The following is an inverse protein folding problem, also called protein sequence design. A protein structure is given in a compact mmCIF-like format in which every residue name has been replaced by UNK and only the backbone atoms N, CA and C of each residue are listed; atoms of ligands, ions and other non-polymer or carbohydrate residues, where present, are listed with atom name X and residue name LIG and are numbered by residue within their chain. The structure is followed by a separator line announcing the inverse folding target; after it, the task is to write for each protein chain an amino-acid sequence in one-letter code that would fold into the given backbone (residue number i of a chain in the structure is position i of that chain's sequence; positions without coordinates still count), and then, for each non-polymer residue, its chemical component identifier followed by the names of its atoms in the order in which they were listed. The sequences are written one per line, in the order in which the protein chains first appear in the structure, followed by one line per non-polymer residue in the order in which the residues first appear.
data_IF_198951409012
#
_entry.id   IF_198951409012
#
_cell.length_a   1.000
_cell.length_b   1.000
_cell.length_c   1.000
_cell.angle_alpha   90.00
_cell.angle_beta   90.00
_cell.angle_gamma   90.00
#
_symmetry.space_group_name_H-M   'P 1'
#
loop_
_entity.id
_entity.type
_entity.pdbx_description
1 polymer ?
#
# COMPACT_ATOMS: atom_id res chain seq x y z
N UNK A 1 -8.05 -0.07 13.81
CA UNK A 1 -8.82 -0.86 13.14
C UNK A 1 -9.21 -1.64 13.98
N UNK A 2 -9.35 -2.06 15.14
CA UNK A 2 -10.03 -2.91 15.51
C UNK A 2 -11.35 -2.71 16.55
N UNK A 3 -11.85 -1.15 16.92
CA UNK A 3 -12.94 -1.23 17.20
C UNK A 3 -14.44 -1.35 16.51
N UNK A 4 -14.73 -1.28 15.41
CA UNK A 4 -15.21 -1.37 14.49
C UNK A 4 -16.17 -2.91 14.18
N UNK A 5 -14.68 -3.58 14.45
CA UNK A 5 -14.46 -5.43 14.19
C UNK A 5 -15.59 -6.12 15.79
N UNK A 6 -15.79 -4.82 16.72
CA UNK A 6 -15.84 -5.42 18.28
C UNK A 6 -17.62 -4.74 18.48
N UNK A 7 -18.07 -4.33 17.24
CA UNK A 7 -19.65 -4.32 16.99
C UNK A 7 -20.21 -5.88 17.17
N UNK A 8 -21.17 -5.99 18.40
CA UNK A 8 -21.93 -7.47 18.05
C UNK A 8 -22.55 -7.53 16.69
N UNK A 9 -22.48 -8.31 16.31
CA UNK A 9 -23.25 -9.10 15.54
C UNK A 9 -25.30 -8.86 15.64
N UNK A 10 -25.49 -8.41 16.73
CA UNK A 10 -26.63 -8.28 16.94
C UNK A 10 -27.09 -6.46 16.26
N UNK A 11 -26.26 -6.24 16.26
CA UNK A 11 -26.40 -4.52 16.34
C UNK A 11 -26.80 -4.07 14.89
N UNK A 12 -26.21 -4.89 13.88
CA UNK A 12 -26.02 -4.43 12.09
C UNK A 12 -26.13 -6.46 11.76
N UNK A 13 -27.41 -6.49 11.75
CA UNK A 13 -27.72 -7.47 10.74
C UNK A 13 -27.12 -7.89 9.36
N UNK A 14 -26.88 -6.47 8.78
CA UNK A 14 -26.66 -6.55 6.83
C UNK A 14 -24.91 -6.53 6.81
N UNK A 15 -24.46 -7.85 6.27
CA UNK A 15 -23.04 -7.97 6.05
C UNK A 15 -22.77 -7.04 5.45
N UNK A 16 -22.95 -6.39 4.52
CA UNK A 16 -22.36 -5.48 3.67
C UNK A 16 -22.69 -4.06 4.28
N UNK A 17 -24.04 -3.54 4.68
CA UNK A 17 -23.99 -2.64 5.76
C UNK A 17 -22.95 -2.66 7.05
N UNK A 18 -21.95 -3.66 7.04
CA UNK A 18 -20.86 -3.29 8.35
C UNK A 18 -19.63 -3.53 7.54
N UNK A 19 -20.09 -4.33 6.37
CA UNK A 19 -18.41 -4.20 5.57
C UNK A 19 -18.26 -2.65 4.71
N UNK A 20 -19.25 -1.39 4.51
CA UNK A 20 -19.29 -0.59 4.36
C UNK A 20 -19.17 0.80 5.45
N UNK A 21 -19.66 0.36 6.68
CA UNK A 21 -18.79 0.72 7.58
C UNK A 21 -17.17 0.84 8.13
N UNK A 22 -16.94 -0.38 8.06
CA UNK A 22 -15.84 -1.06 8.40
C UNK A 22 -14.87 -0.16 7.28
N UNK A 23 -15.24 -0.19 5.55
CA UNK A 23 -14.18 0.62 5.28
C UNK A 23 -14.89 2.02 5.77
N UNK A 24 -15.74 2.48 5.71
CA UNK A 24 -15.75 4.55 6.01
C UNK A 24 -14.93 4.65 7.31
N UNK A 25 -14.91 3.40 7.88
CA UNK A 25 -13.76 3.95 9.09
C UNK A 25 -12.63 4.11 8.81
N UNK A 26 -11.96 3.07 8.08
CA UNK A 26 -10.57 3.70 7.39
C UNK A 26 -10.25 5.12 7.13
N UNK A 27 -11.32 5.97 7.07
CA UNK A 27 -11.38 7.10 6.42
C UNK A 27 -11.48 8.43 7.58
N UNK A 28 -11.77 7.87 8.57
CA UNK A 28 -12.44 8.49 9.82
C UNK A 28 -10.86 9.02 10.65
N UNK A 29 -10.81 10.08 10.97
CA UNK A 29 -10.21 10.65 12.11
C UNK A 29 -10.06 9.73 13.39
N UNK A 30 -8.69 9.72 13.87
CA UNK A 30 -8.32 9.20 15.32
C UNK A 30 -10.24 8.96 16.57
N UNK A 31 -10.47 10.23 16.04
CA UNK A 31 -11.81 10.40 17.07
C UNK A 31 -13.19 9.79 16.50
N UNK A 32 -13.00 9.29 15.05
CA UNK A 32 -14.29 8.50 14.68
C UNK A 32 -14.56 9.60 13.32
N UNK A 33 -14.02 11.03 13.34
CA UNK A 33 -15.06 12.34 12.28
C UNK A 33 -14.09 12.00 11.27
N UNK A 34 -14.89 12.81 10.25
CA UNK A 34 -14.40 13.65 9.55
C UNK A 34 -14.10 12.80 7.70
N UNK A 35 -14.81 11.43 7.65
CA UNK A 35 -14.73 10.15 6.69
C UNK A 35 -15.67 11.03 5.49
N UNK A 36 -14.86 11.53 4.54
CA UNK A 36 -15.49 11.97 2.95
C UNK A 36 -15.24 11.23 2.08
N UNK A 37 -15.21 9.99 2.27
CA UNK A 37 -14.94 8.75 0.84
C UNK A 37 -15.62 9.21 -0.40
N UNK A 38 -15.65 8.96 -1.23
CA UNK A 38 -17.07 9.02 -2.56
C UNK A 38 -17.16 8.16 -2.34
N UNK A 39 -18.96 7.91 -2.75
CA UNK A 39 -19.40 6.86 -3.16
C UNK A 39 -18.73 5.41 -3.97
N UNK A 40 -18.18 6.63 -5.35
CA UNK A 40 -17.37 5.31 -5.96
C UNK A 40 -15.78 4.74 -5.37
N UNK A 41 -15.19 5.56 -4.48
CA UNK A 41 -14.36 4.47 -3.75
C UNK A 41 -14.52 4.22 -2.87
N UNK A 42 -15.86 4.33 -1.58
CA UNK A 42 -16.33 3.41 -0.96
C UNK A 42 -17.16 1.98 -2.60
N UNK A 43 -17.15 1.99 -3.35
CA UNK A 43 -17.75 1.21 -4.49
C UNK A 43 -16.31 0.06 -4.46
N UNK A 44 -14.75 1.41 -5.12
CA UNK A 44 -14.04 0.67 -4.96
C UNK A 44 -13.51 -0.42 -3.90
N UNK A 45 -13.96 0.00 -2.67
CA UNK A 45 -13.39 -0.45 -1.48
C UNK A 45 -14.05 -1.38 -1.12
N UNK A 46 -15.60 -1.81 -1.44
CA UNK A 46 -15.97 -2.72 -0.94
C UNK A 46 -17.24 -4.23 -1.90
N UNK A 47 -16.37 -3.90 -3.40
CA UNK A 47 -16.66 -4.34 -4.41
C UNK A 47 -18.63 -4.63 -4.36
N UNK A 48 -19.04 -3.77 -3.81
CA UNK A 48 -20.54 -2.85 -4.03
C UNK A 48 -21.15 -2.10 -4.77
N UNK A 49 -22.01 -1.81 -5.94
CA UNK A 49 -22.14 -0.92 -6.93
C UNK A 49 -22.41 0.51 -6.01
N UNK A 50 -22.27 1.43 -6.08
CA UNK A 50 -22.61 2.91 -5.86
C UNK A 50 -23.90 2.95 -5.23
N UNK A 51 -24.64 2.15 -5.77
CA UNK A 51 -26.14 2.31 -5.74
C UNK A 51 -26.51 1.80 -4.07
N UNK A 52 -25.85 0.16 -4.19
CA UNK A 52 -26.01 -0.35 -2.74
C UNK A 52 -25.15 0.39 -1.75
N UNK A 53 -23.86 0.97 -1.91
CA UNK A 53 -23.45 1.86 -1.37
C UNK A 53 -24.18 2.83 -0.51
N UNK A 54 -24.31 4.00 -1.56
CA UNK A 54 -25.57 4.97 -0.97
C UNK A 54 -26.63 4.43 -0.46
N UNK A 55 -27.24 3.23 -0.64
CA UNK A 55 -28.14 2.97 0.12
C UNK A 55 -27.55 1.83 1.74
N UNK A 56 -26.56 1.67 1.61
CA UNK A 56 -26.19 1.08 2.87
C UNK A 56 -25.77 2.43 3.93
N UNK A 57 -25.43 3.34 2.84
CA UNK A 57 -24.86 4.55 4.21
C UNK A 57 -26.52 5.45 4.56
N UNK A 58 -27.77 4.64 4.18
CA UNK A 58 -28.80 5.18 4.24
C UNK A 58 -28.70 4.49 5.33
N UNK A 59 -28.97 3.51 5.40
CA UNK A 59 -29.60 1.99 6.31
C UNK A 59 -28.37 2.39 7.70
N UNK A 60 -27.18 2.44 7.71
CA UNK A 60 -26.26 3.38 9.45
C UNK A 60 -26.53 4.17 9.37
N UNK A 61 -27.20 5.33 8.75
CA UNK A 61 -27.49 6.91 9.16
C UNK A 61 -28.96 6.83 10.04
N UNK A 62 -29.52 6.02 9.39
CA UNK A 62 -31.22 5.57 9.85
C UNK A 62 -30.67 4.52 11.49
N UNK A 63 -29.63 3.45 11.24
CA UNK A 63 -29.50 3.03 12.25
C UNK A 63 -28.75 3.78 13.27
N UNK A 64 -28.27 4.90 12.70
CA UNK A 64 -27.68 5.96 14.06
C UNK A 64 -26.23 5.47 14.41
N UNK A 65 -25.66 4.56 13.48
CA UNK A 65 -23.73 4.46 13.81
C UNK A 65 -23.47 5.41 13.22
N UNK A 66 -23.46 6.31 11.77
CA UNK A 66 -23.04 7.21 11.81
C UNK A 66 -24.21 8.64 11.12
N UNK A 67 -23.53 9.56 11.46
CA UNK A 67 -24.06 11.01 11.09
C UNK A 67 -23.44 11.80 9.86
N UNK A 68 -24.34 12.64 9.67
CA UNK A 68 -23.50 13.75 8.50
C UNK A 68 -22.60 14.69 9.52
N UNK A 69 -21.50 14.68 9.57
CA UNK A 69 -20.56 15.44 10.33
C UNK A 69 -20.34 16.49 9.43
N UNK A 70 -18.88 17.32 9.82
CA UNK A 70 -18.48 19.02 9.31
C UNK A 70 -18.69 18.73 7.63
N UNK A 71 -19.09 19.32 7.20
CA UNK A 71 -19.32 19.44 5.22
C UNK A 71 -18.28 20.15 4.85
N UNK A 72 -18.13 21.36 5.59
CA UNK A 72 -16.69 22.64 5.45
C UNK A 72 -15.32 22.22 5.28
N UNK A 73 -15.32 21.05 5.60
CA UNK A 73 -13.79 19.57 5.72
C UNK A 73 -14.06 19.59 4.28
N UNK A 74 -14.95 18.77 3.79
CA UNK A 74 -14.53 18.14 2.43
C UNK A 74 -14.76 19.78 1.46
N UNK A 75 -15.59 21.02 1.48
CA UNK A 75 -15.53 22.09 1.12
C UNK A 75 -14.20 22.84 1.28
N UNK A 76 -13.29 22.39 2.09
CA UNK A 76 -11.70 22.89 2.05
C UNK A 76 -10.88 22.65 1.15
N UNK A 77 -11.07 21.06 0.55
CA UNK A 77 -10.47 20.22 -0.20
C UNK A 77 -10.59 20.39 -1.41
N UNK A 78 -12.13 20.67 -1.62
CA UNK A 78 -12.79 20.45 -3.25
C UNK A 78 -13.40 21.61 -3.59
N UNK A 79 -13.22 22.66 -4.20
CA UNK A 79 -13.85 23.87 -4.22
C UNK A 79 -15.19 23.77 -5.42
N UNK A 80 -14.67 22.59 -6.07
CA UNK A 80 -16.75 22.41 -7.03
C UNK A 80 -17.01 21.74 -6.21
N UNK A 81 -18.55 22.34 -6.20
CA UNK A 81 -19.47 22.13 -4.89
C UNK A 81 -19.79 20.37 -5.76
N UNK A 82 -20.37 20.82 -6.59
CA UNK A 82 -20.90 19.68 -7.50
C UNK A 82 -20.28 18.34 -7.35
N UNK A 83 -19.10 18.20 -6.93
CA UNK A 83 -18.08 17.34 -6.76
C UNK A 83 -17.76 16.38 -4.81
N UNK A 84 -18.20 17.43 -4.02
CA UNK A 84 -18.00 17.13 -2.85
C UNK A 84 -19.02 16.33 -2.21
N UNK A 85 -18.07 15.00 -1.54
CA UNK A 85 -18.73 14.13 -0.87
C UNK A 85 -19.37 14.20 0.66
N UNK A 86 -20.14 13.83 0.76
CA UNK A 86 -20.59 14.17 2.11
C UNK A 86 -19.57 13.53 3.09
N UNK A 87 -19.45 14.34 4.37
CA UNK A 87 -18.79 13.92 5.29
C UNK A 87 -19.70 13.17 6.29
N UNK A 88 -19.35 12.16 6.79
CA UNK A 88 -19.84 11.48 7.89
C UNK A 88 -18.71 11.09 8.72
N UNK A 89 -19.88 11.55 10.15
CA UNK A 89 -19.05 11.26 11.58
C UNK A 89 -19.39 9.98 11.93
N UNK A 90 -18.31 8.88 12.58
CA UNK A 90 -19.04 7.75 12.99
C UNK A 90 -19.13 8.03 14.28
N UNK A 91 -20.45 7.17 14.84
CA UNK A 91 -21.31 7.59 16.24
C UNK A 91 -20.82 6.13 17.02
N UNK A 92 -18.79 6.96 17.19
CA UNK A 92 -17.87 5.90 18.27
C UNK A 92 -19.16 5.92 19.70
N UNK A 93 -20.04 5.40 19.69
CA UNK A 93 -20.28 4.82 21.58
C UNK A 93 -19.03 3.91 22.17
N UNK A 94 -17.87 4.66 22.55
CA UNK A 94 -16.80 4.14 22.94
C UNK A 94 -17.81 3.38 24.03
N UNK A 95 -18.34 2.57 24.10
CA UNK A 95 -18.50 1.12 25.03
C UNK A 95 -17.23 0.58 25.35
N UNK A 96 -16.67 1.06 26.33
CA UNK A 96 -15.70 0.96 27.03
C UNK A 96 -17.00 0.81 28.43
N UNK A 97 -17.15 -0.31 28.72
CA UNK A 97 -17.71 -0.41 30.08
C UNK A 97 -16.33 0.07 30.86
N UNK A 98 -16.66 0.79 32.01
CA UNK A 98 -15.71 0.99 32.71
C UNK A 98 -15.42 -0.53 33.26
N UNK A 99 -14.06 -0.61 33.74
CA UNK A 99 -13.93 -1.77 34.36
C UNK A 99 -14.31 -1.22 35.85
N UNK A 100 -15.30 -2.14 36.23
CA UNK A 100 -15.43 -1.89 37.72
C UNK A 100 -14.38 -1.50 38.28
N UNK A 101 -14.35 -0.41 38.71
CA UNK A 101 -13.17 0.19 40.08
C UNK A 101 -13.89 0.08 41.20
N UNK A 102 -13.46 -0.81 41.79
CA UNK A 102 -13.57 -0.92 42.93
C UNK A 102 -13.07 0.00 43.49
N UNK A 103 -13.21 1.53 44.43
CA UNK A 103 -12.45 2.26 44.80
C UNK A 103 -11.49 1.63 45.14
N UNK A 104 -10.22 2.23 44.52
CA UNK A 104 -8.81 2.31 45.10
C UNK A 104 -8.65 2.83 46.49
N UNK A 105 -9.29 1.63 47.62
CA UNK A 105 -9.08 1.84 48.78
C UNK A 105 -7.00 1.73 49.15
N UNK A 106 -6.88 3.20 49.59
CA UNK A 106 -5.62 3.11 49.96
C UNK A 106 -4.85 2.77 51.10
N UNK A 107 -5.30 1.52 51.25
CA UNK A 107 -4.69 0.81 52.44
C UNK A 107 -3.51 -0.16 52.21
N UNK A 108 -2.60 0.45 52.81
CA UNK A 108 -1.29 -0.59 53.28
C UNK A 108 -0.99 -1.37 53.68
N UNK A 109 -1.59 -2.78 52.79
CA UNK A 109 -1.71 -4.30 53.30
C UNK A 109 -1.14 -5.02 51.93
N UNK A 110 0.18 -5.22 51.87
CA UNK A 110 0.68 -6.21 51.24
C UNK A 110 0.37 -7.89 51.38
N UNK A 111 -0.07 -8.06 50.86
CA UNK A 111 -0.84 -9.59 51.09
C UNK A 111 -0.51 -10.20 49.89
N UNK A 112 0.61 -10.39 49.50
CA UNK A 112 0.57 -11.80 48.86
C UNK A 112 0.22 -12.82 49.04
N UNK A 113 -0.84 -13.73 48.61
CA UNK A 113 -1.11 -14.76 49.49
C UNK A 113 -0.66 -16.08 48.03
N UNK A 114 0.42 -16.71 49.15
CA UNK A 114 1.09 -18.05 48.40
C UNK A 114 0.32 -19.07 49.13
N UNK A 115 -0.20 -19.63 47.91
CA UNK A 115 -1.41 -20.96 48.47
C UNK A 115 -1.20 -21.52 46.59
N UNK A 116 -0.23 -22.20 46.34
CA UNK A 116 -0.46 -23.24 45.51
C UNK A 116 -0.56 -24.49 46.10
N UNK A 117 -2.14 -25.09 45.93
CA UNK A 117 -1.96 -26.06 46.56
C UNK A 117 -3.90 -26.41 46.39
N UNK A 118 -4.28 -27.44 44.76
CA UNK A 118 -5.26 -27.25 44.58
C UNK A 118 -5.76 -28.26 43.43
N UNK A 119 -4.70 -29.25 43.24
CA UNK A 119 -5.43 -30.03 41.86
C UNK A 119 -6.79 -31.05 42.41
N UNK A 120 -7.39 -31.06 41.62
CA UNK A 120 -8.17 -32.43 41.38
C UNK A 120 -8.10 -33.01 40.10
N UNK A 121 -7.05 -33.82 39.70
CA UNK A 121 -7.15 -34.83 38.40
C UNK A 121 -8.06 -35.53 38.58
N UNK A 122 -9.38 -35.56 38.34
CA UNK A 122 -10.06 -36.53 37.35
C UNK A 122 -11.72 -35.86 37.77
N UNK A 123 -12.01 -35.88 36.28
CA UNK A 123 -13.20 -36.11 35.52
C UNK A 123 -13.02 -36.24 33.95
N UNK A 124 -12.63 -37.72 34.13
CA UNK A 124 -13.35 -38.30 32.19
C UNK A 124 -14.26 -37.61 31.92
N UNK A 125 -14.92 -36.55 31.12
CA UNK A 125 -16.39 -36.30 30.16
C UNK A 125 -15.54 -36.20 28.81
N UNK A 126 -15.37 -37.20 28.05
CA UNK A 126 -15.53 -37.54 26.64
C UNK A 126 -15.65 -38.73 26.16
N UNK A 127 -16.52 -39.04 24.94
CA UNK A 127 -16.87 -40.06 24.79
C UNK A 127 -15.68 -39.96 23.50
N UNK A 128 -14.90 -41.20 23.05
CA UNK A 128 -14.28 -42.09 22.06
C UNK A 128 -14.30 -40.70 21.03
N UNK A 129 -12.94 -40.43 20.61
CA UNK A 129 -12.80 -39.64 19.32
C UNK A 129 -13.27 -40.20 18.20
N UNK A 130 -13.86 -40.02 17.20
CA UNK A 130 -14.41 -40.66 16.22
C UNK A 130 -13.21 -40.87 15.20
N UNK A 131 -13.04 -41.64 14.27
CA UNK A 131 -11.79 -42.28 13.55
C UNK A 131 -11.69 -40.53 12.43
N UNK A 132 -10.79 -40.07 12.44
CA UNK A 132 -10.39 -38.98 11.15
C UNK A 132 -11.34 -39.82 9.60
N UNK A 133 -11.98 -39.25 9.07
CA UNK A 133 -12.09 -39.05 7.75
C UNK A 133 -11.35 -39.42 6.79
N UNK A 134 -10.91 -39.79 5.93
CA UNK A 134 -9.74 -39.46 5.06
C UNK A 134 -10.30 -38.34 4.21
N UNK A 135 -9.84 -37.19 4.11
CA UNK A 135 -9.86 -36.06 3.25
C UNK A 135 -9.35 -36.80 1.80
N UNK A 136 -10.02 -37.57 1.13
CA UNK A 136 -9.51 -37.61 -0.08
C UNK A 136 -10.52 -36.76 -1.07
N UNK A 137 -10.40 -35.63 -1.06
CA UNK A 137 -11.45 -34.54 -1.96
C UNK A 137 -10.16 -34.66 -2.84
N UNK A 138 -11.27 -35.04 -4.12
CA UNK A 138 -10.00 -34.41 -5.97
C UNK A 138 -10.54 -33.54 -5.92
N UNK A 139 -9.44 -32.79 -6.45
CA UNK A 139 -9.98 -31.19 -6.61
C UNK A 139 -10.10 -31.02 -7.36
N UNK A 140 -11.52 -30.36 -7.72
CA UNK A 140 -12.44 -30.51 -9.28
C UNK A 140 -11.11 -29.41 -9.80
N UNK A 141 -11.46 -29.57 -11.39
CA UNK A 141 -10.98 -28.61 -12.61
C UNK A 141 -10.78 -27.13 -12.39
N UNK A 142 -12.00 -26.30 -11.50
CA UNK A 142 -12.53 -24.94 -10.98
C UNK A 142 -11.41 -24.51 -10.18
N UNK A 143 -10.49 -25.48 -8.84
CA UNK A 143 -9.57 -25.27 -8.10
C UNK A 143 -8.11 -25.73 -8.62
N UNK A 144 -7.89 -26.44 -9.24
CA UNK A 144 -6.69 -26.49 -9.76
C UNK A 144 -6.81 -25.25 -10.74
N UNK A 145 -7.56 -24.39 -11.65
CA UNK A 145 -7.55 -23.46 -12.66
C UNK A 145 -7.30 -22.40 -11.91
N UNK A 146 -8.02 -22.39 -10.41
CA UNK A 146 -7.64 -21.43 -9.52
C UNK A 146 -6.21 -21.30 -8.84
N UNK A 147 -5.66 -22.13 -8.48
CA UNK A 147 -3.96 -22.61 -8.37
C UNK A 147 -2.91 -22.02 -9.33
N UNK A 148 -3.53 -22.46 -10.26
CA UNK A 148 -2.74 -22.60 -11.50
C UNK A 148 -2.36 -20.92 -11.86
N UNK A 149 -3.88 -19.90 -12.05
CA UNK A 149 -4.06 -18.26 -12.18
C UNK A 149 -3.48 -17.59 -11.12
N UNK A 150 -3.44 -18.23 -9.54
CA UNK A 150 -2.69 -17.73 -8.99
C UNK A 150 -1.03 -17.93 -8.32
N UNK A 151 -0.99 -19.07 -9.18
CA UNK A 151 0.65 -19.05 -9.51
C UNK A 151 1.18 -18.02 -10.81
N UNK A 152 0.14 -18.13 -11.80
CA UNK A 152 0.63 -17.13 -12.61
C UNK A 152 0.57 -15.57 -12.61
N UNK A 153 -0.03 -15.18 -11.55
CA UNK A 153 -0.33 -13.92 -10.94
C UNK A 153 0.29 -13.60 -9.75
N UNK A 154 1.13 -14.77 -9.18
CA UNK A 154 2.33 -14.48 -7.98
C UNK A 154 3.81 -14.14 -9.00
N UNK A 155 3.80 -14.99 -10.14
CA UNK A 155 5.12 -14.85 -11.35
C UNK A 155 4.40 -13.32 -11.87
N UNK A 156 3.75 -12.48 -12.28
CA UNK A 156 3.24 -11.55 -12.58
C UNK A 156 3.69 -10.29 -11.44
N UNK A 157 2.94 -10.64 -10.61
CA UNK A 157 3.49 -9.59 -9.83
C UNK A 157 5.09 -9.95 -9.15
N UNK A 158 6.14 -11.01 -9.33
CA UNK A 158 7.57 -11.06 -9.19
C UNK A 158 8.03 -10.28 -10.07
N UNK A 159 7.68 -10.46 -11.42
CA UNK A 159 8.09 -9.37 -12.31
C UNK A 159 7.47 -8.14 -12.65
N UNK A 160 6.35 -8.06 -12.16
CA UNK A 160 6.37 -6.58 -11.86
C UNK A 160 6.94 -6.06 -10.67
N UNK A 161 7.39 -6.85 -9.39
CA UNK A 161 8.24 -5.81 -8.83
C UNK A 161 9.62 -5.73 -9.18
N UNK A 162 10.38 -6.93 -10.06
CA UNK A 162 11.13 -6.58 -10.61
C UNK A 162 11.04 -5.22 -11.40
N UNK A 163 10.55 -4.93 -11.84
CA UNK A 163 10.17 -3.53 -12.86
C UNK A 163 9.79 -2.28 -12.17
N UNK A 164 10.79 -1.44 -11.73
CA UNK A 164 10.29 -0.19 -10.58
C UNK A 164 9.06 0.26 -11.71
N UNK A 165 8.02 0.94 -10.79
CA UNK A 165 6.85 1.32 -11.18
C UNK A 165 7.36 2.44 -11.51
N UNK A 166 7.03 3.71 -12.68
CA UNK A 166 7.23 4.87 -13.18
C UNK A 166 7.33 6.02 -12.39
N UNK A 167 7.10 5.92 -11.42
CA UNK A 167 7.41 6.96 -9.77
C UNK A 167 8.02 6.66 -8.67
N UNK A 168 8.60 5.31 -8.74
CA UNK A 168 9.27 4.64 -7.97
C UNK A 168 11.05 5.15 -8.27
N UNK A 169 11.09 5.87 -6.99
CA UNK A 169 13.01 6.08 -6.54
C UNK A 169 13.50 4.74 -6.31
N UNK A 170 14.42 4.60 -7.76
CA UNK A 170 15.70 3.26 -6.92
C UNK A 170 17.14 3.57 -7.23
N UNK A 171 18.19 2.71 -6.21
CA UNK A 171 19.22 2.92 -6.75
C UNK A 171 19.74 2.03 -8.05
N UNK A 172 20.44 2.09 -8.72
CA UNK A 172 21.17 1.38 -9.73
C UNK A 172 21.45 0.11 -9.22
N UNK A 173 20.93 -0.59 -10.29
CA UNK A 173 21.55 -2.64 -10.17
C UNK A 173 21.47 -2.76 -11.54
N UNK A 174 22.41 -3.93 -11.64
CA UNK A 174 22.84 -4.57 -12.57
C UNK A 174 22.44 -4.68 -13.98
N UNK A 175 21.09 -5.17 -13.91
CA UNK A 175 20.38 -5.71 -14.51
C UNK A 175 19.29 -4.68 -15.08
N UNK A 176 19.61 -3.27 -14.88
CA UNK A 176 18.78 -2.10 -15.13
C UNK A 176 19.05 -1.93 -16.94
N UNK A 177 17.53 -1.63 -17.32
CA UNK A 177 17.86 -1.24 -18.81
C UNK A 177 16.61 -0.04 -18.93
N UNK A 178 17.60 1.15 -19.70
CA UNK A 178 16.70 2.30 -20.42
C UNK A 178 15.11 1.76 -20.60
N UNK A 179 14.36 2.53 -20.23
CA UNK A 179 12.84 2.45 -20.85
C UNK A 179 12.96 3.10 -21.78
N UNK A 180 12.56 2.76 -22.78
CA UNK A 180 12.88 2.81 -24.27
C UNK A 180 11.31 4.31 -24.83
N UNK A 181 10.73 4.23 -24.41
CA UNK A 181 10.08 5.81 -24.55
C UNK A 181 10.82 6.65 -24.14
N UNK A 182 10.70 6.73 -22.69
CA UNK A 182 11.93 8.03 -21.59
C UNK A 182 13.18 8.19 -22.38
N UNK A 183 13.68 6.97 -22.60
CA UNK A 183 15.31 7.52 -23.73
C UNK A 183 15.22 7.90 -24.59
N UNK A 184 14.26 7.49 -25.69
CA UNK A 184 13.22 8.26 -26.66
C UNK A 184 13.38 10.08 -26.38
N UNK A 185 12.57 10.31 -25.85
CA UNK A 185 11.93 11.45 -25.45
C UNK A 185 13.17 12.34 -24.79
N UNK A 186 14.44 12.34 -23.89
CA UNK A 186 15.44 12.87 -23.56
C UNK A 186 16.20 12.58 -24.52
N UNK A 187 16.79 12.00 -25.68
CA UNK A 187 17.59 12.23 -26.45
C UNK A 187 16.67 13.76 -27.49
N UNK A 188 15.66 12.96 -27.73
CA UNK A 188 15.05 14.71 -28.48
C UNK A 188 15.13 15.75 -28.27
N UNK A 189 14.50 15.97 -25.90
CA UNK A 189 14.95 17.37 -25.67
C UNK A 189 16.36 17.18 -25.50
N UNK A 190 17.49 16.62 -25.56
CA UNK A 190 19.11 16.62 -25.29
C UNK A 190 19.47 17.46 -26.96
N UNK A 191 18.81 17.33 -28.13
CA UNK A 191 19.33 17.40 -28.99
C UNK A 191 20.22 16.74 -30.09
N UNK A 192 20.39 15.27 -29.16
CA UNK A 192 21.09 14.46 -29.75
C UNK A 192 20.29 13.27 -30.99
N UNK A 193 21.09 12.28 -31.99
CA UNK A 193 20.59 11.69 -32.32
C UNK A 193 20.18 10.19 -32.16
N UNK A 194 19.57 9.64 -32.89
CA UNK A 194 18.85 8.44 -32.36
C UNK A 194 19.27 7.48 -31.73
N UNK A 195 20.76 6.94 -32.46
CA UNK A 195 21.60 6.19 -32.34
C UNK A 195 22.62 6.91 -30.97
N UNK A 196 22.57 7.69 -30.55
CA UNK A 196 23.35 8.54 -29.60
C UNK A 196 24.30 7.89 -28.42
N UNK A 197 23.19 6.81 -28.04
CA UNK A 197 23.54 6.31 -27.10
C UNK A 197 24.01 4.48 -26.98
N UNK A 198 25.20 4.46 -27.25
CA UNK A 198 25.59 3.15 -27.81
C UNK A 198 26.04 2.07 -26.09
N UNK A 199 25.83 0.79 -26.90
CA UNK A 199 25.25 -0.47 -25.41
C UNK A 199 26.84 -0.13 -24.23
N UNK A 200 28.03 0.24 -25.01
CA UNK A 200 29.01 0.39 -24.20
C UNK A 200 28.90 1.63 -23.05
N UNK A 201 28.44 2.52 -23.37
CA UNK A 201 27.55 4.31 -22.46
C UNK A 201 27.13 3.49 -21.49
N UNK A 202 25.96 2.87 -21.76
CA UNK A 202 24.67 1.96 -21.05
C UNK A 202 25.48 1.41 -19.86
N UNK A 203 26.80 -0.08 -20.06
CA UNK A 203 27.49 -0.31 -19.65
C UNK A 203 28.19 0.24 -18.25
N UNK A 204 28.59 1.34 -18.63
CA UNK A 204 29.95 2.07 -17.79
C UNK A 204 29.45 2.92 -16.93
N UNK A 205 28.15 3.59 -17.32
CA UNK A 205 27.21 3.84 -16.52
C UNK A 205 26.58 3.50 -15.46
N UNK A 206 25.64 1.71 -15.95
CA UNK A 206 25.64 0.85 -14.65
C UNK A 206 26.71 0.37 -13.65
N UNK A 207 27.60 0.51 -14.58
CA UNK A 207 29.41 -0.06 -13.32
C UNK A 207 29.15 1.02 -12.42
N UNK A 208 29.06 2.02 -13.05
CA UNK A 208 29.46 3.57 -11.83
C UNK A 208 28.35 3.61 -10.79
N UNK A 209 27.03 3.52 -11.34
CA UNK A 209 26.14 4.22 -10.25
C UNK A 209 25.67 2.46 -9.84
N UNK A 210 26.19 1.71 -10.17
CA UNK A 210 26.17 0.43 -8.88
C UNK A 210 27.11 0.25 -7.77
N UNK A 211 28.10 0.92 -7.95
CA UNK A 211 29.63 1.31 -7.08
C UNK A 211 28.73 2.65 -5.93
N UNK A 212 27.49 3.07 -6.38
CA UNK A 212 27.12 4.35 -5.96
C UNK A 212 25.90 4.26 -5.24
N UNK A 213 25.49 3.05 -3.91
CA UNK A 213 24.37 3.26 -3.89
C UNK A 213 23.09 4.15 -3.77
N UNK A 214 23.96 5.17 -3.04
CA UNK A 214 23.40 6.50 -1.96
C UNK A 214 22.68 7.18 -3.38
N UNK A 215 22.83 7.26 -4.39
CA UNK A 215 22.06 7.68 -5.40
C UNK A 215 21.02 6.96 -6.09
N UNK A 216 19.86 7.51 -5.90
CA UNK A 216 18.38 7.19 -6.20
C UNK A 216 18.10 7.99 -7.00
N UNK A 217 17.00 7.16 -8.32
CA UNK A 217 16.27 7.98 -9.28
C UNK A 217 15.32 7.12 -9.95
N UNK A 218 13.92 8.13 -10.50
CA UNK A 218 13.42 7.06 -10.84
C UNK A 218 13.65 6.79 -12.18
N UNK A 219 12.87 5.80 -13.05
CA UNK A 219 13.11 5.41 -14.52
C UNK A 219 13.85 6.12 -15.05
N UNK A 220 12.62 7.21 -15.77
CA UNK A 220 12.49 8.25 -16.47
C UNK A 220 13.78 9.26 -15.92
N UNK A 221 14.30 9.13 -14.39
CA UNK A 221 15.40 10.43 -14.37
C UNK A 221 16.85 9.92 -14.63
N UNK A 222 16.73 8.36 -14.26
CA UNK A 222 18.03 7.75 -15.14
C UNK A 222 18.21 7.90 -16.47
N UNK A 223 17.41 7.96 -17.10
CA UNK A 223 17.28 8.11 -18.75
C UNK A 223 17.75 9.73 -18.76
N UNK A 224 17.15 10.44 -18.02
CA UNK A 224 17.75 11.99 -17.99
C UNK A 224 19.15 11.97 -18.41
N UNK A 225 19.79 11.55 -16.84
CA UNK A 225 21.48 11.26 -16.08
C UNK A 225 21.83 10.76 -17.37
N UNK A 226 21.76 9.49 -17.52
CA UNK A 226 22.43 9.34 -18.89
C UNK A 226 22.23 9.66 -20.13
N UNK A 227 21.33 10.42 -20.96
CA UNK A 227 21.41 11.39 -21.60
C UNK A 227 22.60 12.62 -21.58
N UNK A 228 22.19 13.48 -20.34
CA UNK A 228 23.08 14.55 -19.77
C UNK A 228 24.68 14.16 -19.97
N UNK A 229 24.79 12.96 -19.78
CA UNK A 229 26.20 12.65 -19.68
C UNK A 229 26.81 12.20 -20.89
N UNK A 230 25.63 11.49 -21.73
CA UNK A 230 26.34 11.70 -22.84
C UNK A 230 26.78 12.26 -23.90
N UNK A 231 25.95 13.65 -23.57
CA UNK A 231 25.74 15.13 -24.03
C UNK A 231 27.15 15.58 -23.98
N UNK A 232 27.40 15.94 -22.78
CA UNK A 232 28.92 15.88 -22.06
C UNK A 232 29.86 15.81 -22.41
N UNK A 233 29.73 14.17 -22.62
CA UNK A 233 31.38 13.52 -23.48
C UNK A 233 30.83 14.29 -24.98
N UNK A 234 30.19 13.83 -25.72
CA UNK A 234 30.15 14.83 -27.04
C UNK A 234 30.74 16.00 -27.05
N UNK A 235 30.73 16.92 -26.03
CA UNK A 235 30.85 18.02 -25.87
C UNK A 235 32.25 18.40 -25.98
N UNK A 236 32.76 17.47 -24.97
CA UNK A 236 33.93 17.19 -24.50
C UNK A 236 34.66 16.67 -25.55
N UNK A 237 34.83 15.51 -26.15
CA UNK A 237 35.76 14.66 -27.25
C UNK A 237 35.26 15.76 -28.61
N UNK A 238 34.25 16.77 -28.77
CA UNK A 238 34.35 17.88 -30.01
C UNK A 238 35.26 18.80 -29.80
N UNK A 239 35.46 19.09 -28.41
CA UNK A 239 36.54 20.01 -28.14
C UNK A 239 37.81 19.52 -27.98
N UNK A 240 38.15 18.58 -27.99
CA UNK A 240 39.55 18.09 -28.13
C UNK A 240 39.80 17.56 -30.03
N UNK A 241 38.90 17.48 -30.51
CA UNK A 241 38.85 16.45 -31.52
C UNK A 241 39.11 15.12 -31.85
N UNK A 242 38.31 14.72 -30.61
CA UNK A 242 39.02 13.59 -30.67
C UNK A 242 37.19 12.88 -30.56
N UNK A 243 37.01 11.31 -30.62
CA UNK A 243 36.04 10.07 -30.74
C UNK A 243 35.14 10.03 -28.54
N UNK A 244 33.91 10.48 -28.96
CA UNK A 244 33.51 10.41 -27.42
C UNK A 244 34.26 8.92 -26.93
N UNK A 245 35.04 9.09 -25.65
CA UNK A 245 35.40 8.26 -24.55
C UNK A 245 33.82 7.88 -23.29
N UNK A 246 33.62 6.65 -23.46
CA UNK A 246 32.44 6.54 -22.72
C UNK A 246 32.95 5.33 -21.46
N UNK A 247 34.48 5.12 -21.49
CA UNK A 247 34.83 4.23 -20.99
C UNK A 247 35.52 5.22 -19.92
N UNK A 248 36.32 6.88 -19.66
CA UNK A 248 36.38 7.32 -18.84
C UNK A 248 35.48 7.61 -17.86
N UNK A 249 35.69 7.49 -16.44
CA UNK A 249 35.02 7.37 -15.39
C UNK A 249 35.39 8.96 -14.83
N UNK A 250 36.14 9.48 -15.12
CA UNK A 250 36.53 10.62 -14.33
C UNK A 250 36.09 12.09 -14.38
N UNK A 251 34.46 11.95 -14.67
CA UNK A 251 33.19 12.20 -14.52
C UNK A 251 32.56 12.47 -13.72
N UNK A 252 32.76 11.18 -12.57
CA UNK A 252 31.63 10.87 -11.55
C UNK A 252 31.49 12.21 -10.19
N UNK A 253 32.33 12.77 -10.05
CA UNK A 253 32.58 13.49 -8.52
C UNK A 253 31.87 14.75 -9.23
N UNK A 254 31.53 15.59 -10.53
CA UNK A 254 30.53 16.65 -10.78
C UNK A 254 29.06 16.42 -10.73
N UNK A 255 28.67 15.04 -10.40
CA UNK A 255 27.01 14.90 -10.81
C UNK A 255 26.35 14.74 -9.38
N UNK A 256 27.40 14.90 -8.56
CA UNK A 256 26.86 14.60 -7.11
C UNK A 256 25.90 16.01 -6.75
N UNK A 257 26.00 16.98 -7.13
CA UNK A 257 25.83 18.34 -6.86
C UNK A 257 23.96 18.77 -7.99
N UNK A 258 23.49 17.90 -8.36
CA UNK A 258 22.30 18.17 -9.04
C UNK A 258 21.28 17.34 -8.14
#
# INVERSE_FOLDING_TARGET
MSWALALPKASLENPAARHVLLCLANYAGSDGRGAFPSALTLSEDTGLSERTVRLKLDELEKAGFITEGNQAIAAAYIDRRDRRPVVYDLQLKRGANAAPRKERGADNRTGCSSQQNGVQENAERGAAAAPNTPLNHQETEEQQLQRELADEIARQETAAAECPAPNQRFAMFPTWEPNAKALSDQIAIAGLPADAVPEAAIRAFKGFFVAKPTTVDSAAGWCYRLVQWIKRERVKAAGQGQTPDFDDTSWAENLGGL
#
